data_IF_897178003184
#
_entry.id   IF_897178003184
#
_cell.length_a   1.000
_cell.length_b   1.000
_cell.length_c   1.000
_cell.angle_alpha   90.00
_cell.angle_beta   90.00
_cell.angle_gamma   90.00
#
_symmetry.space_group_name_H-M   'P 1'
#
loop_
_entity.id
_entity.type
_entity.pdbx_description
1 polymer ?
#
# COMPACT_ATOMS: atom_id res chain seq x y z
N UNK A 1 -1.84 3.64 -12.14
CA UNK A 1 -3.17 2.94 -11.85
C UNK A 1 -3.90 3.80 -11.17
N UNK A 2 -4.99 4.50 -11.82
CA UNK A 2 -5.81 5.42 -11.20
C UNK A 2 -7.35 4.32 -10.53
N UNK A 3 -8.22 4.95 -9.83
CA UNK A 3 -9.40 3.94 -9.15
C UNK A 3 -9.81 5.25 -8.25
N UNK A 4 -10.96 4.41 -7.64
CA UNK A 4 -11.89 5.33 -6.75
C UNK A 4 -11.37 4.13 -5.70
N UNK A 5 -11.69 4.95 -3.91
CA UNK A 5 -11.66 4.18 -3.00
C UNK A 5 -13.14 4.30 -2.49
N UNK A 6 -13.48 3.41 -1.80
CA UNK A 6 -14.89 3.98 -1.26
C UNK A 6 -14.89 3.42 0.33
N UNK A 7 -15.20 4.35 1.68
CA UNK A 7 -14.65 3.88 2.81
C UNK A 7 -16.39 4.32 3.48
N UNK A 8 -16.45 2.52 3.51
CA UNK A 8 -17.68 2.78 4.25
C UNK A 8 -17.88 2.92 5.98
N UNK A 9 -16.88 3.51 6.40
CA UNK A 9 -17.10 3.62 7.98
C UNK A 9 -17.53 5.25 7.89
N UNK A 10 -17.23 5.70 7.03
CA UNK A 10 -17.20 7.22 6.82
C UNK A 10 -18.19 7.76 5.89
N UNK A 11 -18.68 6.83 5.35
CA UNK A 11 -19.89 7.39 3.62
C UNK A 11 -18.93 7.77 2.23
N UNK A 12 -17.17 7.71 2.46
CA UNK A 12 -16.81 8.51 1.21
C UNK A 12 -16.43 7.61 0.14
N UNK A 13 -16.33 8.69 -0.87
CA UNK A 13 -15.44 7.99 -1.78
C UNK A 13 -14.07 8.74 -2.46
N UNK A 14 -13.53 8.43 -2.50
CA UNK A 14 -12.54 8.92 -2.37
C UNK A 14 -11.29 8.58 -3.72
N UNK A 15 -10.73 9.54 -4.47
CA UNK A 15 -9.62 9.01 -5.36
C UNK A 15 -8.26 8.52 -5.02
N UNK A 16 -7.93 7.40 -5.59
CA UNK A 16 -6.67 6.69 -5.34
C UNK A 16 -5.97 6.92 -6.72
N UNK A 17 -4.57 7.05 -7.00
CA UNK A 17 -3.78 6.64 -7.24
C UNK A 17 -2.44 6.36 -7.36
N UNK A 18 -1.83 5.67 -8.40
CA UNK A 18 -0.27 5.46 -7.90
C UNK A 18 0.51 5.29 -9.41
N UNK A 19 1.61 6.18 -9.68
CA UNK A 19 2.51 6.24 -10.79
C UNK A 19 3.69 6.16 -10.34
N UNK A 20 3.99 5.15 -11.31
CA UNK A 20 5.82 4.34 -11.22
C UNK A 20 6.45 6.20 -11.65
N UNK A 21 7.41 6.53 -11.12
CA UNK A 21 8.57 6.96 -11.38
C UNK A 21 9.50 6.50 -12.26
N UNK A 22 10.01 5.91 -11.73
CA UNK A 22 11.08 4.76 -11.57
C UNK A 22 10.77 3.43 -11.44
N UNK A 23 11.38 2.34 -12.25
CA UNK A 23 11.26 0.87 -12.40
C UNK A 23 12.31 1.17 -11.49
N UNK A 24 12.23 -0.19 -11.44
CA UNK A 24 13.40 -0.79 -10.24
C UNK A 24 14.17 -1.43 -11.39
N UNK A 25 16.20 -1.28 -11.09
CA UNK A 25 17.07 -1.78 -11.64
C UNK A 25 18.22 -2.47 -10.83
N UNK A 26 19.01 -3.34 -11.23
CA UNK A 26 19.77 -3.69 -10.02
C UNK A 26 20.45 -2.81 -9.07
N UNK A 27 20.85 -1.60 -9.86
CA UNK A 27 21.36 -0.26 -8.74
C UNK A 27 20.60 0.75 -8.37
N UNK A 28 18.63 0.71 -9.00
CA UNK A 28 18.07 1.68 -8.28
C UNK A 28 17.08 0.95 -8.07
N UNK A 29 16.42 1.28 -7.02
CA UNK A 29 15.08 1.10 -6.24
C UNK A 29 13.71 1.73 -6.79
N UNK A 30 12.62 1.12 -7.45
CA UNK A 30 11.69 1.78 -7.58
C UNK A 30 11.13 2.37 -6.61
N UNK A 31 10.71 3.41 -7.52
CA UNK A 31 10.35 4.62 -7.11
C UNK A 31 8.73 5.19 -7.62
N UNK A 32 7.61 5.05 -6.40
CA UNK A 32 6.41 5.56 -7.09
C UNK A 32 5.96 6.86 -6.54
N UNK A 33 4.80 7.33 -6.93
CA UNK A 33 4.04 8.14 -6.50
C UNK A 33 2.55 7.72 -5.96
N UNK A 34 2.22 8.16 -5.01
CA UNK A 34 0.83 7.99 -4.49
C UNK A 34 -0.03 8.73 -4.11
N UNK A 35 -1.24 8.70 -4.10
CA UNK A 35 -2.48 8.70 -3.36
C UNK A 35 -3.72 8.25 -3.17
N UNK A 36 -4.15 8.62 -1.82
CA UNK A 36 -5.23 7.97 -1.50
C UNK A 36 -6.22 8.67 -0.61
N UNK A 37 -7.38 8.41 -0.36
CA UNK A 37 -7.70 8.83 0.91
C UNK A 37 -6.62 8.34 2.16
N UNK A 38 -6.72 9.14 2.54
CA UNK A 38 -5.81 9.03 3.96
C UNK A 38 -5.75 7.91 5.12
N UNK A 39 -5.48 7.71 6.07
CA UNK A 39 -4.85 6.39 6.58
C UNK A 39 -6.32 5.98 6.96
N UNK A 40 -6.41 4.39 7.45
CA UNK A 40 -7.16 3.83 7.99
C UNK A 40 -7.86 4.65 9.24
N UNK A 41 -9.17 4.82 9.77
CA UNK A 41 -9.61 5.88 10.49
C UNK A 41 -9.17 7.19 10.98
N UNK A 42 -9.20 8.07 9.44
CA UNK A 42 -9.24 9.03 9.75
C UNK A 42 -10.94 9.80 9.30
N UNK A 43 -11.10 11.29 9.35
CA UNK A 43 -12.29 11.74 8.76
C UNK A 43 -12.39 11.25 7.56
N UNK A 44 -14.21 12.02 6.60
CA UNK A 44 -13.98 12.01 5.20
C UNK A 44 -13.43 13.49 5.00
N UNK A 45 -13.09 13.30 3.71
CA UNK A 45 -12.33 15.38 2.82
C UNK A 45 -10.89 14.70 3.20
N UNK A 46 -10.09 13.79 3.69
CA UNK A 46 -8.62 13.76 3.79
C UNK A 46 -8.22 12.90 2.73
N UNK A 47 -6.95 13.69 1.88
CA UNK A 47 -6.05 13.12 1.24
C UNK A 47 -4.86 12.81 1.84
N UNK A 48 -4.38 11.94 1.62
CA UNK A 48 -2.88 11.56 1.55
C UNK A 48 -1.74 11.72 0.01
N UNK A 49 -0.38 11.99 0.23
CA UNK A 49 0.42 11.82 -0.74
C UNK A 49 1.54 11.36 -0.35
N UNK A 50 2.20 10.51 -1.41
CA UNK A 50 3.58 9.72 -0.54
C UNK A 50 4.22 9.63 -1.99
N UNK A 51 5.52 9.02 -1.64
CA UNK A 51 6.91 9.05 -2.27
C UNK A 51 7.06 7.48 -1.41
N UNK A 52 7.05 6.41 -2.47
CA UNK A 52 7.93 5.02 -1.92
C UNK A 52 8.55 4.96 -2.90
N UNK A 53 9.85 3.92 -2.05
CA UNK A 53 11.17 3.43 -2.35
C UNK A 53 10.92 2.22 -2.11
N UNK A 54 11.00 1.11 -3.39
CA UNK A 54 11.14 0.07 -2.84
C UNK A 54 12.27 -0.95 -3.56
N UNK A 55 12.82 -2.30 -3.12
CA UNK A 55 13.57 -3.25 -3.84
C UNK A 55 13.62 -4.40 -3.55
N UNK A 56 13.82 -5.10 -4.28
CA UNK A 56 13.77 -6.33 -4.85
C UNK A 56 15.30 -6.88 -4.46
N UNK A 57 15.70 -7.75 -2.82
CA UNK A 57 16.87 -7.98 -2.71
C UNK A 57 17.14 -9.42 -3.21
N UNK A 58 18.08 -9.62 -4.30
CA UNK A 58 18.87 -10.67 -5.10
C UNK A 58 19.15 -11.65 -3.97
N UNK A 59 18.50 -12.61 -4.46
CA UNK A 59 18.71 -14.17 -4.36
C UNK A 59 17.64 -14.73 -2.89
N UNK A 60 17.17 -13.50 -2.70
CA UNK A 60 16.41 -13.56 -1.24
C UNK A 60 14.20 -13.22 -1.88
N UNK A 61 13.39 -13.71 -1.27
CA UNK A 61 12.05 -13.50 -1.83
C UNK A 61 11.83 -12.39 -0.90
N UNK A 62 12.49 -11.46 -1.02
CA UNK A 62 11.91 -10.22 -0.33
C UNK A 62 12.09 -8.90 -0.75
N UNK A 63 11.08 -8.13 -0.61
CA UNK A 63 11.05 -6.72 -1.10
C UNK A 63 11.13 -5.71 0.09
N UNK A 64 11.84 -4.88 0.94
CA UNK A 64 11.89 -4.13 1.49
C UNK A 64 11.11 -2.71 1.12
N UNK A 65 10.56 -1.98 1.62
CA UNK A 65 9.99 -0.69 1.20
C UNK A 65 10.33 0.30 2.50
N UNK A 66 10.67 1.63 1.62
CA UNK A 66 10.41 2.91 2.68
C UNK A 66 9.43 4.11 2.07
N UNK A 67 8.68 4.65 2.91
CA UNK A 67 7.73 5.72 2.38
C UNK A 67 7.86 7.10 2.86
N UNK A 68 7.97 7.86 2.51
CA UNK A 68 7.85 9.61 3.28
C UNK A 68 6.19 9.71 2.24
N UNK A 69 5.25 10.11 3.33
CA UNK A 69 4.05 10.65 3.09
C UNK A 69 3.57 11.12 3.85
N UNK A 70 2.90 12.46 3.48
CA UNK A 70 2.12 13.78 3.63
C UNK A 70 0.80 13.35 3.77
N UNK A 71 -0.03 13.07 5.53
CA UNK A 71 -1.02 13.16 6.03
C UNK A 71 -1.90 14.42 6.30
N UNK A 72 -2.76 14.86 5.44
CA UNK A 72 -3.77 16.64 5.15
C UNK A 72 -3.98 16.41 6.41
N UNK A 73 -4.72 15.00 7.21
CA UNK A 73 -5.58 14.45 8.35
C UNK A 73 -4.84 15.33 9.47
N UNK A 74 -3.61 14.82 9.59
CA UNK A 74 -2.25 15.00 10.69
C UNK A 74 -1.41 16.51 10.23
N UNK A 75 -1.40 16.98 9.04
CA UNK A 75 -1.20 18.06 8.47
C UNK A 75 0.50 17.72 9.00
N UNK A 76 0.81 16.63 8.53
CA UNK A 76 2.55 15.77 8.61
C UNK A 76 3.03 15.25 8.07
N UNK A 77 4.14 14.63 7.79
CA UNK A 77 4.80 13.57 7.21
C UNK A 77 4.95 12.78 7.83
N UNK A 78 4.71 11.45 7.70
CA UNK A 78 4.55 10.08 8.06
C UNK A 78 5.51 9.44 7.03
N UNK A 79 5.93 8.03 7.84
CA UNK A 79 7.27 7.37 7.53
C UNK A 79 7.10 5.92 7.58
N UNK A 80 6.01 5.70 6.29
CA UNK A 80 5.38 4.07 6.38
C UNK A 80 6.86 3.15 5.96
N UNK A 81 6.81 2.12 6.23
CA UNK A 81 7.44 1.12 6.28
C UNK A 81 6.78 -0.13 5.88
N UNK A 82 7.83 -1.28 5.56
CA UNK A 82 7.12 -2.51 5.25
C UNK A 82 8.52 -3.66 4.74
N UNK A 83 8.14 -4.71 4.58
CA UNK A 83 8.55 -5.78 4.00
C UNK A 83 7.43 -6.77 3.09
N UNK A 84 7.87 -6.65 1.95
CA UNK A 84 7.25 -7.97 1.02
C UNK A 84 7.90 -8.98 1.39
N UNK A 85 7.55 -10.18 1.26
CA UNK A 85 7.84 -11.32 1.31
C UNK A 85 7.10 -12.14 0.51
N UNK A 86 7.79 -13.02 -0.88
CA UNK A 86 6.79 -13.61 -1.64
C UNK A 86 7.05 -15.06 -1.75
N UNK A 87 5.70 -15.74 -1.60
CA UNK A 87 5.66 -17.08 -1.16
C UNK A 87 5.95 -17.86 -2.06
N UNK A 88 5.18 -17.12 -3.30
CA UNK A 88 5.33 -17.97 -4.80
C UNK A 88 5.04 -17.79 -5.60
N UNK A 89 4.65 -17.99 -7.27
CA UNK A 89 4.26 -16.90 -8.34
C UNK A 89 3.15 -15.77 -8.03
N UNK A 90 2.10 -16.36 -6.91
CA UNK A 90 0.94 -15.40 -6.97
C UNK A 90 0.28 -15.10 -5.38
N UNK A 91 1.28 -15.03 -4.15
CA UNK A 91 0.99 -15.36 -3.21
C UNK A 91 1.91 -14.95 -2.05
N UNK A 92 2.23 -13.54 -1.80
CA UNK A 92 2.83 -12.53 -0.95
C UNK A 92 2.37 -12.16 0.59
N UNK A 93 3.09 -12.24 1.47
CA UNK A 93 2.92 -11.97 2.50
C UNK A 93 3.37 -10.24 2.42
N UNK A 94 2.85 -8.99 2.94
CA UNK A 94 3.23 -7.82 3.07
C UNK A 94 3.06 -7.56 4.89
N UNK A 95 4.20 -7.28 5.42
CA UNK A 95 3.93 -6.75 6.82
C UNK A 95 4.32 -5.62 7.03
N UNK A 96 3.53 -4.45 7.34
CA UNK A 96 4.19 -3.12 7.22
C UNK A 96 3.47 -2.17 8.70
N UNK A 97 4.19 -1.08 8.64
CA UNK A 97 4.13 -0.12 9.61
C UNK A 97 3.49 1.34 9.01
N UNK A 98 2.95 1.41 9.00
CA UNK A 98 1.86 3.11 7.97
C UNK A 98 2.23 4.46 8.70
N UNK A 99 3.51 4.43 9.32
CA UNK A 99 3.81 5.59 10.07
C UNK A 99 2.95 5.89 11.84
N UNK A 100 2.00 5.10 12.11
CA UNK A 100 1.02 5.26 13.47
C UNK A 100 0.86 3.49 13.61
N UNK A 101 0.44 2.59 13.21
CA UNK A 101 0.70 1.40 13.37
C UNK A 101 0.81 0.02 12.46
N UNK A 102 1.11 -1.08 13.26
CA UNK A 102 1.50 -2.04 12.37
C UNK A 102 0.39 -2.60 11.59
N UNK A 103 0.43 -3.37 10.64
CA UNK A 103 -0.34 -4.51 9.93
C UNK A 103 -0.03 -5.62 8.80
N UNK A 104 -0.62 -6.52 8.61
CA UNK A 104 -0.15 -7.64 7.80
C UNK A 104 -0.86 -7.87 6.93
N UNK A 105 -0.73 -8.32 5.66
CA UNK A 105 -1.84 -8.13 4.45
C UNK A 105 -1.15 -9.65 3.75
N UNK A 106 -2.23 -10.80 3.56
CA UNK A 106 -1.52 -11.77 2.46
C UNK A 106 -2.11 -11.17 1.18
N UNK A 107 -1.41 -11.28 0.36
CA UNK A 107 -2.30 -10.96 -1.23
C UNK A 107 -2.37 -12.57 -1.72
N UNK A 108 -2.96 -12.24 -3.20
CA UNK A 108 -3.05 -13.41 -4.15
C UNK A 108 -3.32 -12.21 -5.55
N UNK A 109 -2.63 -12.42 -6.38
CA UNK A 109 -2.20 -12.24 -7.62
C UNK A 109 -2.85 -13.22 -8.60
N UNK A 110 -4.11 -13.07 -9.78
CA UNK A 110 -4.04 -14.09 -10.35
C UNK A 110 -4.24 -12.83 -11.84
N UNK A 111 -4.18 -13.09 -13.28
CA UNK A 111 -4.26 -12.40 -14.17
C UNK A 111 -5.38 -11.20 -14.37
N UNK A 112 -6.27 -11.46 -14.19
CA UNK A 112 -7.30 -10.72 -13.92
C UNK A 112 -7.91 -10.11 -13.01
N UNK A 113 -7.33 -10.25 -11.87
CA UNK A 113 -7.98 -10.16 -10.40
C UNK A 113 -7.17 -10.15 -9.50
N UNK A 114 -7.25 -9.64 -8.32
CA UNK A 114 -6.09 -9.75 -6.84
C UNK A 114 -7.33 -10.11 -5.98
N UNK A 115 -7.15 -10.44 -4.70
CA UNK A 115 -7.60 -10.31 -3.61
C UNK A 115 -6.52 -10.27 -2.49
N UNK A 116 -6.69 -9.52 -1.96
CA UNK A 116 -5.86 -9.06 -0.17
C UNK A 116 -7.06 -9.67 0.70
N UNK A 117 -6.07 -10.17 2.01
CA UNK A 117 -6.68 -9.97 3.15
C UNK A 117 -5.89 -9.40 4.06
N UNK A 118 -6.19 -8.42 4.92
CA UNK A 118 -5.37 -7.38 6.00
C UNK A 118 -5.76 -7.97 7.41
N UNK A 119 -5.01 -8.17 8.41
CA UNK A 119 -4.98 -7.74 9.56
C UNK A 119 -4.40 -6.73 9.72
N UNK A 120 -5.53 -5.23 9.60
CA UNK A 120 -4.99 -4.00 10.29
C UNK A 120 -4.97 -3.90 11.66
N UNK A 121 -4.41 -3.05 11.85
CA UNK A 121 -3.96 -2.61 13.50
C UNK A 121 -3.79 -3.71 14.16
N UNK A 122 -3.58 -5.03 13.99
CA UNK A 122 -4.29 -6.14 14.87
C UNK A 122 -5.24 -6.43 15.45
N UNK A 123 -6.06 -5.58 14.98
CA UNK A 123 -7.55 -5.15 15.51
C UNK A 123 -8.48 -5.84 15.01
N UNK A 124 -8.57 -5.60 13.48
CA UNK A 124 -9.30 -5.79 11.96
C UNK A 124 -9.24 -6.43 11.17
N UNK A 125 -10.39 -7.40 10.61
CA UNK A 125 -9.63 -8.17 9.62
C UNK A 125 -10.12 -7.21 8.26
N UNK A 126 -9.27 -7.05 7.22
CA UNK A 126 -10.11 -6.27 5.80
C UNK A 126 -10.05 -7.34 4.60
N UNK A 127 -10.72 -7.19 3.25
CA UNK A 127 -10.40 -8.21 2.22
C UNK A 127 -10.93 -6.33 1.74
N UNK A 128 -9.96 -6.98 0.11
CA UNK A 128 -9.55 -6.06 -1.20
C UNK A 128 -9.83 -6.95 -1.88
N UNK A 129 -10.53 -6.58 -2.97
CA UNK A 129 -10.62 -7.10 -4.00
C UNK A 129 -10.72 -6.10 -5.38
N UNK A 130 -9.90 -6.64 -6.17
CA UNK A 130 -9.55 -5.78 -7.65
C UNK A 130 -9.79 -6.28 -8.58
N UNK A 131 -10.02 -6.26 -9.81
CA UNK A 131 -9.93 -6.74 -11.63
C UNK A 131 -8.91 -5.29 -12.09
N UNK A 132 -8.19 -6.17 -13.23
CA UNK A 132 -7.39 -5.50 -14.12
C UNK A 132 -8.21 -6.30 -15.61
N UNK A 133 -8.05 -5.42 -16.44
CA UNK A 133 -7.92 -5.84 -17.67
C UNK A 133 -7.15 -4.82 -18.76
#
# INVERSE_FOLDING_TARGET
MLGLEYNSQVGEVAFRGTYVAVQETERTPQVHFGTSSDRIGTPEGYQQYSVTFAKAIPGAPISPYVSVTYSEFDEQLVFPFGLNYQLDENWSLLGMHDGRKSHVMLNYGAEEYYVQLGWIWFERASVTVGFGF
#
